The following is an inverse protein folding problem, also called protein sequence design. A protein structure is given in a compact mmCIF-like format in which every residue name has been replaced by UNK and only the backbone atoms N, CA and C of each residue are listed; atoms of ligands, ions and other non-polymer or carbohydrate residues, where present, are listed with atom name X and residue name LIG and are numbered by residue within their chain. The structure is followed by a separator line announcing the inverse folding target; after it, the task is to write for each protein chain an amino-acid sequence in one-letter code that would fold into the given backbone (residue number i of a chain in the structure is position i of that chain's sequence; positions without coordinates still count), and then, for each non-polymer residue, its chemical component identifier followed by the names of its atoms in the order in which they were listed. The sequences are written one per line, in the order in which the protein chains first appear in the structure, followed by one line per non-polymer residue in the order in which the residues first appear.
data_IF_999365991600
#
_entry.id   IF_999365991600
#
_cell.length_a   1.000
_cell.length_b   1.000
_cell.length_c   1.000
_cell.angle_alpha   90.00
_cell.angle_beta   90.00
_cell.angle_gamma   90.00
#
_symmetry.space_group_name_H-M   'P 1'
#
loop_
_entity.id
_entity.type
_entity.pdbx_description
1 polymer ?
2 polymer ?
3 water ?
#
# COMPACT_ATOMS: atom_id res chain seq x y z
N UNK A 22 -10.25 -4.03 -11.90
CA UNK A 22 -9.78 -3.43 -13.23
C UNK A 22 -8.34 -3.86 -13.58
N UNK A 23 -7.92 -3.53 -14.82
CA UNK A 23 -6.54 -3.65 -15.25
C UNK A 23 -5.59 -2.73 -14.47
N UNK A 24 -6.10 -1.63 -13.92
CA UNK A 24 -5.36 -0.80 -12.98
C UNK A 24 -4.92 -1.62 -11.75
N UNK A 25 -5.77 -2.51 -11.26
CA UNK A 25 -5.60 -3.23 -9.98
C UNK A 25 -4.55 -4.28 -10.15
N UNK A 26 -4.51 -4.90 -11.35
CA UNK A 26 -3.50 -5.93 -11.65
C UNK A 26 -2.15 -5.26 -11.76
N UNK A 27 -2.07 -4.08 -12.36
CA UNK A 27 -0.84 -3.32 -12.40
C UNK A 27 -0.35 -2.92 -11.01
N UNK A 28 -1.23 -2.55 -10.11
CA UNK A 28 -0.76 -1.91 -8.86
C UNK A 28 -0.29 -2.99 -7.90
N UNK A 29 -0.96 -4.16 -7.91
CA UNK A 29 -0.50 -5.29 -7.03
C UNK A 29 0.83 -5.86 -7.49
N UNK A 30 1.03 -5.89 -8.83
CA UNK A 30 2.26 -6.33 -9.46
C UNK A 30 3.41 -5.39 -9.05
N UNK A 31 3.19 -4.09 -9.06
CA UNK A 31 4.21 -3.13 -8.73
C UNK A 31 4.51 -3.20 -7.23
N UNK A 32 3.47 -3.35 -6.41
CA UNK A 32 3.66 -3.49 -4.97
C UNK A 32 4.55 -4.72 -4.69
N UNK A 33 4.25 -5.81 -5.38
CA UNK A 33 5.02 -7.07 -5.24
C UNK A 33 6.48 -6.81 -5.57
N UNK A 34 6.75 -6.14 -6.69
CA UNK A 34 8.12 -5.79 -7.10
C UNK A 34 8.81 -4.90 -6.05
N UNK A 35 8.13 -3.93 -5.49
CA UNK A 35 8.78 -3.05 -4.50
C UNK A 35 9.03 -3.80 -3.18
N UNK A 36 8.13 -4.69 -2.85
CA UNK A 36 8.28 -5.53 -1.63
C UNK A 36 9.43 -6.53 -1.84
N UNK A 37 9.44 -7.21 -3.00
CA UNK A 37 10.54 -8.04 -3.37
C UNK A 37 11.89 -7.34 -3.29
N UNK A 38 11.95 -6.07 -3.76
CA UNK A 38 13.23 -5.39 -3.80
C UNK A 38 13.72 -5.09 -2.39
N UNK A 39 12.80 -4.77 -1.51
CA UNK A 39 13.12 -4.40 -0.14
C UNK A 39 13.70 -5.64 0.54
N UNK A 40 13.12 -6.80 0.25
CA UNK A 40 13.56 -8.01 0.99
C UNK A 40 14.90 -8.54 0.50
N UNK A 41 15.11 -8.46 -0.80
CA UNK A 41 16.44 -8.62 -1.39
C UNK A 41 17.48 -7.71 -0.68
N UNK A 42 17.18 -6.45 -0.48
CA UNK A 42 18.14 -5.50 0.06
C UNK A 42 18.53 -5.95 1.47
N UNK A 43 17.49 -6.32 2.26
CA UNK A 43 17.64 -6.72 3.67
C UNK A 43 18.00 -8.23 3.81
N UNK A 44 18.40 -8.87 2.72
CA UNK A 44 18.76 -10.25 2.69
C UNK A 44 17.72 -11.09 3.49
N UNK A 45 16.45 -10.91 3.20
CA UNK A 45 15.41 -11.74 3.80
C UNK A 45 14.92 -12.73 2.74
N UNK A 46 14.79 -13.99 3.11
CA UNK A 46 14.10 -14.96 2.21
C UNK A 46 12.58 -14.79 2.22
N UNK A 47 12.01 -14.36 1.10
CA UNK A 47 10.57 -14.45 0.83
C UNK A 47 10.25 -15.88 0.37
N UNK A 48 9.02 -16.34 0.65
CA UNK A 48 8.60 -17.76 0.52
C UNK A 48 8.35 -18.22 -0.91
N UNK A 49 7.83 -19.42 -1.11
CA UNK A 49 7.62 -19.96 -2.46
C UNK A 49 8.93 -20.43 -3.08
N UNK A 50 9.05 -20.25 -4.40
CA UNK A 50 10.29 -20.61 -5.17
C UNK A 50 11.51 -19.79 -4.69
N UNK A 51 11.22 -18.60 -4.18
CA UNK A 51 12.06 -17.42 -4.44
C UNK A 51 11.28 -16.41 -5.29
N UNK A 52 12.01 -15.52 -5.98
CA UNK A 52 11.34 -14.37 -6.61
C UNK A 52 11.03 -14.65 -8.08
N UNK A 53 10.07 -13.92 -8.64
CA UNK A 53 9.73 -14.11 -10.05
C UNK A 53 10.95 -13.76 -10.95
N UNK A 54 10.88 -14.19 -12.22
CA UNK A 54 11.94 -13.84 -13.19
C UNK A 54 12.06 -12.30 -13.21
N UNK A 55 10.90 -11.65 -13.38
CA UNK A 55 10.88 -10.21 -13.60
C UNK A 55 11.46 -9.47 -12.39
N UNK A 56 11.14 -9.98 -11.21
CA UNK A 56 11.68 -9.44 -9.98
C UNK A 56 13.20 -9.66 -9.91
N UNK A 57 13.64 -10.87 -10.29
CA UNK A 57 15.11 -11.17 -10.22
C UNK A 57 15.92 -10.28 -11.18
N UNK A 58 15.36 -10.09 -12.38
CA UNK A 58 15.94 -9.22 -13.38
C UNK A 58 16.04 -7.77 -12.88
N UNK A 59 14.95 -7.27 -12.31
CA UNK A 59 14.94 -5.92 -11.67
C UNK A 59 15.98 -5.82 -10.55
N UNK A 60 16.07 -6.86 -9.73
CA UNK A 60 16.94 -6.79 -8.54
C UNK A 60 18.40 -6.67 -8.98
N UNK A 61 18.69 -7.32 -10.12
CA UNK A 61 20.14 -7.42 -10.53
C UNK A 61 20.59 -6.08 -11.10
N UNK A 62 19.75 -5.50 -11.95
CA UNK A 62 20.07 -4.25 -12.64
C UNK A 62 19.88 -3.06 -11.71
N UNK A 63 18.88 -3.06 -10.84
CA UNK A 63 18.72 -1.96 -9.85
C UNK A 63 19.91 -1.86 -8.88
N UNK A 64 20.40 -3.03 -8.53
CA UNK A 64 21.59 -3.13 -7.66
C UNK A 64 22.81 -2.60 -8.43
N UNK A 65 22.86 -2.94 -9.74
CA UNK A 65 23.95 -2.45 -10.56
C UNK A 65 23.98 -0.91 -10.54
N UNK A 66 22.80 -0.34 -10.85
CA UNK A 66 22.59 1.08 -10.85
C UNK A 66 22.82 1.68 -9.45
N UNK A 67 22.34 1.05 -8.40
CA UNK A 67 22.46 1.63 -7.09
C UNK A 67 23.94 1.79 -6.71
N UNK A 68 24.74 0.78 -7.03
CA UNK A 68 26.17 0.91 -6.59
C UNK A 68 26.83 2.00 -7.40
N UNK A 69 26.35 2.19 -8.63
CA UNK A 69 26.92 3.22 -9.52
C UNK A 69 26.57 4.63 -8.98
N UNK A 70 25.38 4.80 -8.51
CA UNK A 70 24.94 6.02 -7.87
C UNK A 70 25.75 6.25 -6.59
N UNK A 71 25.96 5.21 -5.79
CA UNK A 71 26.58 5.34 -4.46
C UNK A 71 28.05 5.78 -4.58
N UNK A 72 28.73 5.46 -5.70
CA UNK A 72 30.10 5.80 -5.82
C UNK A 72 30.24 7.17 -6.44
N UNK A 73 29.28 7.57 -7.28
CA UNK A 73 29.23 8.85 -7.96
C UNK A 73 28.84 9.93 -6.93
N UNK A 74 28.15 9.56 -5.87
CA UNK A 74 27.69 10.45 -4.80
C UNK A 74 28.25 10.11 -3.42
N UNK A 75 29.45 9.62 -3.27
CA UNK A 75 30.12 9.40 -1.98
C UNK A 75 30.18 10.64 -1.08
N UNK A 76 30.90 11.66 -1.54
CA UNK A 76 31.07 12.94 -0.82
C UNK A 76 29.72 13.49 -0.33
N UNK A 77 28.75 13.28 -1.22
CA UNK A 77 27.41 13.79 -1.16
C UNK A 77 26.54 13.03 -0.15
N UNK A 78 26.42 11.74 -0.31
CA UNK A 78 25.55 10.91 0.51
C UNK A 78 26.01 10.76 1.95
N UNK A 79 27.26 11.04 2.27
CA UNK A 79 27.73 11.02 3.65
C UNK A 79 27.08 12.12 4.48
N UNK A 80 26.58 13.16 3.81
CA UNK A 80 25.89 14.27 4.49
C UNK A 80 24.38 14.00 4.64
N UNK A 81 23.87 13.06 3.86
CA UNK A 81 22.46 12.70 3.90
C UNK A 81 22.18 11.83 5.12
N UNK A 82 21.18 12.20 5.89
CA UNK A 82 20.77 11.37 7.06
C UNK A 82 19.24 11.13 7.13
N UNK A 83 18.87 9.85 6.94
CA UNK A 83 17.50 9.49 6.92
C UNK A 83 17.20 8.88 8.29
N UNK A 84 16.38 9.62 9.02
CA UNK A 84 16.12 9.40 10.48
C UNK A 84 15.01 8.36 10.63
N UNK A 85 13.95 8.54 9.85
CA UNK A 85 12.74 7.74 9.98
C UNK A 85 12.07 7.48 8.63
N UNK A 86 11.04 6.67 8.64
CA UNK A 86 10.31 6.33 7.42
C UNK A 86 9.61 7.60 6.90
N UNK A 87 9.29 8.53 7.79
CA UNK A 87 8.65 9.77 7.38
C UNK A 87 9.60 10.72 6.69
N UNK A 88 10.87 10.72 7.13
CA UNK A 88 11.86 11.59 6.51
C UNK A 88 12.34 10.94 5.20
N UNK A 89 12.34 9.61 5.14
CA UNK A 89 12.59 8.84 3.94
C UNK A 89 11.54 9.13 2.89
N UNK A 90 10.28 9.27 3.30
CA UNK A 90 9.18 9.58 2.37
C UNK A 90 9.33 10.99 1.80
N UNK A 91 9.54 11.97 2.70
CA UNK A 91 9.76 13.36 2.29
C UNK A 91 10.87 13.48 1.23
N UNK A 92 12.04 12.90 1.53
CA UNK A 92 13.17 12.86 0.62
C UNK A 92 12.87 12.09 -0.66
N UNK A 93 12.20 10.95 -0.57
CA UNK A 93 11.87 10.15 -1.75
C UNK A 93 11.01 10.96 -2.72
N UNK A 94 9.95 11.59 -2.19
CA UNK A 94 9.01 12.32 -3.05
C UNK A 94 9.68 13.54 -3.63
N UNK A 95 10.54 14.23 -2.85
CA UNK A 95 11.24 15.42 -3.33
C UNK A 95 12.21 15.02 -4.47
N UNK A 96 12.90 13.90 -4.30
CA UNK A 96 13.93 13.48 -5.21
C UNK A 96 13.29 12.97 -6.48
N UNK A 97 12.15 12.26 -6.36
CA UNK A 97 11.51 11.70 -7.54
C UNK A 97 10.83 12.83 -8.32
N UNK A 98 10.34 13.86 -7.66
CA UNK A 98 9.71 14.98 -8.30
C UNK A 98 10.77 15.74 -9.12
N UNK A 99 11.97 15.91 -8.60
CA UNK A 99 13.07 16.61 -9.26
C UNK A 99 13.67 15.73 -10.36
N UNK A 100 13.62 14.40 -10.20
CA UNK A 100 14.16 13.52 -11.25
C UNK A 100 13.24 13.58 -12.52
N UNK A 101 11.92 13.50 -12.35
CA UNK A 101 11.07 13.40 -13.52
C UNK A 101 10.47 14.73 -13.91
N UNK A 102 11.05 15.86 -13.45
CA UNK A 102 10.37 17.15 -13.68
C UNK A 102 10.66 17.61 -15.13
N UNK A 103 11.61 16.97 -15.79
CA UNK A 103 11.83 17.19 -17.21
C UNK A 103 10.92 16.33 -18.09
N UNK A 104 10.00 15.60 -17.49
CA UNK A 104 8.93 14.90 -18.21
C UNK A 104 9.36 13.63 -18.94
N UNK A 105 10.62 13.18 -18.75
CA UNK A 105 11.10 12.05 -19.52
C UNK A 105 11.03 10.78 -18.66
N UNK A 106 10.37 9.76 -19.18
CA UNK A 106 10.25 8.50 -18.52
C UNK A 106 10.83 7.46 -19.47
N UNK A 107 11.85 6.75 -19.00
CA UNK A 107 12.34 5.54 -19.66
C UNK A 107 12.66 4.49 -18.60
N UNK A 108 12.76 3.22 -19.00
CA UNK A 108 12.95 2.10 -18.12
C UNK A 108 14.14 2.30 -17.18
N UNK A 109 15.22 2.87 -17.66
CA UNK A 109 16.38 3.08 -16.82
C UNK A 109 16.00 3.96 -15.65
N UNK A 110 15.18 4.97 -15.90
CA UNK A 110 14.82 5.93 -14.82
C UNK A 110 13.87 5.21 -13.85
N UNK A 111 13.06 4.31 -14.36
CA UNK A 111 12.20 3.53 -13.54
C UNK A 111 13.03 2.67 -12.60
N UNK A 112 14.12 2.10 -13.10
CA UNK A 112 15.03 1.27 -12.27
C UNK A 112 15.59 2.14 -11.15
N UNK A 113 15.83 3.41 -11.38
CA UNK A 113 16.51 4.32 -10.44
C UNK A 113 15.62 4.59 -9.24
N UNK A 114 14.31 4.52 -9.42
CA UNK A 114 13.38 4.66 -8.32
C UNK A 114 13.61 3.53 -7.31
N UNK A 115 13.79 2.33 -7.81
CA UNK A 115 14.08 1.17 -6.94
C UNK A 115 15.46 1.32 -6.29
N UNK A 116 16.42 1.63 -7.12
CA UNK A 116 17.80 1.84 -6.71
C UNK A 116 17.84 2.86 -5.61
N UNK A 117 17.02 3.88 -5.69
CA UNK A 117 17.04 4.92 -4.63
C UNK A 117 16.31 4.44 -3.38
N UNK A 118 15.26 3.66 -3.54
CA UNK A 118 14.60 2.98 -2.40
C UNK A 118 15.67 2.24 -1.54
N UNK A 119 16.55 1.51 -2.29
CA UNK A 119 17.53 0.68 -1.68
C UNK A 119 18.46 1.54 -0.81
N UNK A 120 18.76 2.71 -1.32
CA UNK A 120 19.70 3.63 -0.64
C UNK A 120 19.03 4.17 0.61
N UNK A 121 17.74 4.49 0.49
CA UNK A 121 16.98 5.00 1.64
C UNK A 121 16.88 3.96 2.74
N UNK A 122 16.77 2.67 2.36
CA UNK A 122 16.74 1.64 3.37
C UNK A 122 18.13 1.50 4.06
N UNK A 123 19.21 1.56 3.31
CA UNK A 123 20.52 1.42 3.84
C UNK A 123 20.84 2.55 4.82
N UNK A 124 20.35 3.72 4.50
CA UNK A 124 20.64 4.90 5.36
C UNK A 124 19.78 4.79 6.61
N UNK A 125 18.62 4.15 6.44
CA UNK A 125 17.66 4.10 7.54
C UNK A 125 18.02 3.01 8.55
N UNK A 126 18.53 1.88 8.08
CA UNK A 126 18.98 0.85 9.00
C UNK A 126 20.36 1.19 9.56
N UNK A 127 21.04 2.10 8.95
CA UNK A 127 22.35 2.53 9.42
C UNK A 127 22.18 3.27 10.75
N UNK A 128 21.24 4.21 10.73
CA UNK A 128 21.24 5.18 11.85
C UNK A 128 20.37 4.61 12.96
N UNK A 129 19.29 3.94 12.58
CA UNK A 129 18.35 3.43 13.60
C UNK A 129 19.19 2.56 14.54
N UNK A 130 19.24 2.97 15.79
CA UNK A 130 19.81 2.15 16.85
C UNK A 130 18.90 0.95 17.20
N UNK A 131 17.60 1.10 16.97
CA UNK A 131 16.66 -0.04 16.99
C UNK A 131 15.87 -0.12 15.68
N UNK A 132 16.35 -0.98 14.73
CA UNK A 132 15.74 -0.88 13.39
C UNK A 132 14.45 -1.66 13.17
N UNK A 133 13.28 -1.01 13.06
CA UNK A 133 12.06 -1.77 13.16
C UNK A 133 11.53 -2.03 11.79
N UNK A 134 11.61 -3.28 11.34
CA UNK A 134 11.47 -3.67 9.93
C UNK A 134 9.97 -3.92 9.59
N UNK A 135 9.14 -3.95 10.61
CA UNK A 135 7.70 -3.92 10.34
C UNK A 135 7.35 -2.64 9.57
N UNK A 136 7.89 -1.49 10.01
CA UNK A 136 7.51 -0.17 9.51
C UNK A 136 8.23 0.10 8.19
N UNK A 137 9.27 -0.66 7.84
CA UNK A 137 10.02 -0.46 6.57
C UNK A 137 9.17 -0.92 5.38
N UNK A 138 8.10 -1.60 5.70
CA UNK A 138 7.09 -2.07 4.79
C UNK A 138 6.43 -0.85 4.10
N UNK A 139 6.35 0.28 4.83
CA UNK A 139 5.70 1.46 4.38
C UNK A 139 6.50 2.10 3.24
N UNK A 140 7.77 1.76 3.10
CA UNK A 140 8.60 2.31 2.08
C UNK A 140 8.13 1.80 0.73
N UNK A 141 7.92 0.50 0.68
CA UNK A 141 7.46 -0.14 -0.56
C UNK A 141 6.09 0.39 -0.99
N UNK A 142 5.29 0.87 -0.05
CA UNK A 142 4.00 1.50 -0.38
C UNK A 142 4.17 2.81 -1.16
N UNK A 143 4.98 3.70 -0.63
CA UNK A 143 5.15 5.01 -1.25
C UNK A 143 5.97 4.91 -2.53
N UNK A 144 6.83 3.91 -2.62
CA UNK A 144 7.55 3.67 -3.87
C UNK A 144 6.57 3.21 -4.95
N UNK A 145 5.72 2.23 -4.55
CA UNK A 145 4.76 1.68 -5.50
C UNK A 145 3.77 2.74 -5.93
N UNK A 146 3.35 3.59 -5.04
CA UNK A 146 2.48 4.74 -5.35
C UNK A 146 3.10 5.67 -6.39
N UNK A 147 4.34 6.02 -6.17
CA UNK A 147 5.00 6.97 -7.10
C UNK A 147 5.06 6.35 -8.50
N UNK A 148 5.36 5.05 -8.55
CA UNK A 148 5.59 4.39 -9.85
C UNK A 148 4.23 4.30 -10.51
N UNK A 149 3.20 3.86 -9.75
CA UNK A 149 1.92 3.51 -10.31
C UNK A 149 1.27 4.79 -10.88
N UNK A 150 1.53 5.89 -10.17
CA UNK A 150 0.85 7.19 -10.42
C UNK A 150 1.56 7.94 -11.55
N UNK A 151 2.88 8.11 -11.42
CA UNK A 151 3.63 8.88 -12.36
C UNK A 151 4.05 8.08 -13.61
N UNK A 152 4.47 6.84 -13.43
CA UNK A 152 5.01 6.08 -14.55
C UNK A 152 4.09 4.91 -14.96
N UNK A 153 2.94 4.70 -14.35
CA UNK A 153 2.17 3.50 -14.63
C UNK A 153 1.52 3.59 -15.98
N UNK A 154 1.24 4.82 -16.43
CA UNK A 154 0.68 5.15 -17.68
C UNK A 154 1.64 4.69 -18.79
N UNK A 155 2.90 5.13 -18.62
CA UNK A 155 4.01 4.84 -19.46
C UNK A 155 4.22 3.33 -19.57
N UNK A 156 4.18 2.59 -18.46
CA UNK A 156 4.48 1.15 -18.44
C UNK A 156 3.48 0.37 -19.32
N UNK A 157 2.18 0.63 -19.17
CA UNK A 157 1.17 -0.13 -19.94
C UNK A 157 1.38 0.10 -21.44
N UNK A 158 1.81 1.32 -21.77
CA UNK A 158 1.95 1.78 -23.13
C UNK A 158 3.25 1.33 -23.75
N UNK A 159 4.24 0.94 -22.92
CA UNK A 159 5.56 0.47 -23.34
C UNK A 159 5.84 -1.01 -22.98
N UNK A 160 4.90 -1.86 -23.37
CA UNK A 160 5.11 -3.31 -23.32
C UNK A 160 4.93 -3.94 -21.95
N UNK A 161 4.65 -3.15 -20.90
CA UNK A 161 4.47 -3.84 -19.64
C UNK A 161 5.80 -4.16 -18.98
N UNK A 162 5.77 -5.00 -17.96
CA UNK A 162 6.99 -5.51 -17.34
C UNK A 162 7.48 -6.78 -18.02
N UNK A 163 6.53 -7.61 -18.40
CA UNK A 163 6.78 -8.97 -18.86
C UNK A 163 7.40 -8.96 -20.27
N UNK A 164 6.90 -8.09 -21.19
CA UNK A 164 7.46 -7.96 -22.52
C UNK A 164 8.16 -6.60 -22.73
N UNK A 165 8.05 -5.72 -21.74
CA UNK A 165 8.66 -4.39 -21.91
C UNK A 165 10.02 -4.36 -21.24
N UNK A 166 9.98 -4.57 -19.95
CA UNK A 166 11.14 -4.43 -19.07
C UNK A 166 12.03 -5.67 -19.13
N UNK A 167 11.44 -6.85 -19.06
CA UNK A 167 12.20 -8.11 -19.16
C UNK A 167 12.95 -8.17 -20.50
N UNK A 168 12.27 -7.98 -21.59
CA UNK A 168 12.90 -8.16 -22.91
C UNK A 168 14.09 -7.20 -23.04
N UNK A 169 14.18 -6.18 -22.21
CA UNK A 169 15.16 -5.12 -22.33
C UNK A 169 16.35 -5.46 -21.45
N UNK A 170 16.09 -5.98 -20.24
CA UNK A 170 17.27 -6.14 -19.32
C UNK A 170 17.61 -7.60 -18.98
N UNK A 171 16.81 -8.56 -19.43
CA UNK A 171 17.04 -9.98 -19.12
C UNK A 171 18.44 -10.39 -19.63
N UNK B 22 -0.13 -11.89 -11.46
CA UNK B 22 -0.95 -13.11 -11.01
C UNK B 22 -2.35 -12.68 -10.56
N UNK B 23 -3.24 -13.66 -10.35
CA UNK B 23 -4.54 -13.40 -9.75
C UNK B 23 -4.42 -12.98 -8.29
N UNK B 24 -3.33 -13.24 -7.60
CA UNK B 24 -3.08 -12.63 -6.29
C UNK B 24 -3.04 -11.09 -6.42
N UNK B 25 -2.44 -10.59 -7.49
CA UNK B 25 -2.14 -9.15 -7.68
C UNK B 25 -3.43 -8.43 -7.94
N UNK B 26 -4.31 -9.06 -8.72
CA UNK B 26 -5.60 -8.44 -9.08
C UNK B 26 -6.49 -8.45 -7.86
N UNK B 27 -6.42 -9.46 -7.01
CA UNK B 27 -7.14 -9.44 -5.75
C UNK B 27 -6.64 -8.33 -4.80
N UNK B 28 -5.34 -8.10 -4.74
CA UNK B 28 -4.85 -7.15 -3.72
C UNK B 28 -5.10 -5.71 -4.18
N UNK B 29 -5.02 -5.42 -5.47
CA UNK B 29 -5.35 -4.04 -5.95
C UNK B 29 -6.83 -3.72 -5.85
N UNK B 30 -7.69 -4.73 -6.03
CA UNK B 30 -9.13 -4.62 -5.86
C UNK B 30 -9.43 -4.25 -4.41
N UNK B 31 -8.79 -4.91 -3.47
CA UNK B 31 -9.02 -4.71 -2.05
C UNK B 31 -8.46 -3.35 -1.62
N UNK B 32 -7.31 -2.98 -2.16
CA UNK B 32 -6.72 -1.68 -1.88
C UNK B 32 -7.70 -0.58 -2.33
N UNK B 33 -8.23 -0.75 -3.52
CA UNK B 33 -9.17 0.21 -4.12
C UNK B 33 -10.33 0.37 -3.18
N UNK B 34 -10.89 -0.74 -2.70
CA UNK B 34 -12.09 -0.69 -1.81
C UNK B 34 -11.73 -0.05 -0.47
N UNK B 35 -10.56 -0.28 0.08
CA UNK B 35 -10.18 0.35 1.35
C UNK B 35 -9.95 1.86 1.16
N UNK B 36 -9.36 2.23 0.04
CA UNK B 36 -9.13 3.63 -0.30
C UNK B 36 -10.47 4.32 -0.55
N UNK B 37 -11.32 3.71 -1.37
CA UNK B 37 -12.66 4.20 -1.59
C UNK B 37 -13.42 4.44 -0.27
N UNK B 38 -13.30 3.52 0.68
CA UNK B 38 -14.09 3.69 1.89
C UNK B 38 -13.52 4.81 2.75
N UNK B 39 -12.24 5.00 2.73
CA UNK B 39 -11.58 6.07 3.49
C UNK B 39 -12.05 7.40 2.91
N UNK B 40 -12.19 7.48 1.60
CA UNK B 40 -12.60 8.77 1.00
C UNK B 40 -14.08 9.11 1.22
N UNK B 41 -14.89 8.03 1.23
CA UNK B 41 -16.27 8.12 1.73
C UNK B 41 -16.30 8.70 3.16
N UNK B 42 -15.48 8.18 4.06
CA UNK B 42 -15.53 8.57 5.47
C UNK B 42 -15.19 10.05 5.57
N UNK B 43 -14.15 10.47 4.87
CA UNK B 43 -13.65 11.86 4.95
C UNK B 43 -14.38 12.76 3.97
N UNK B 44 -15.52 12.32 3.43
CA UNK B 44 -16.33 13.11 2.53
C UNK B 44 -15.44 13.78 1.47
N UNK B 45 -14.62 12.96 0.82
CA UNK B 45 -13.79 13.41 -0.31
C UNK B 45 -14.52 13.13 -1.65
N UNK B 46 -15.21 14.16 -2.17
CA UNK B 46 -15.72 14.06 -3.55
C UNK B 46 -14.64 13.58 -4.53
N UNK B 47 -14.94 12.62 -5.39
CA UNK B 47 -13.96 12.22 -6.41
C UNK B 47 -14.61 12.35 -7.79
N UNK B 48 -13.88 12.95 -8.74
CA UNK B 48 -14.40 13.20 -10.08
C UNK B 48 -14.20 11.97 -10.98
N UNK B 49 -14.88 11.94 -12.11
CA UNK B 49 -14.86 10.77 -12.98
C UNK B 49 -16.04 9.86 -12.71
N UNK B 50 -15.88 8.58 -13.03
CA UNK B 50 -17.00 7.60 -13.12
C UNK B 50 -17.69 7.36 -11.77
N UNK B 51 -17.31 8.12 -10.73
CA UNK B 51 -17.62 7.80 -9.34
C UNK B 51 -16.84 6.58 -8.86
N UNK B 52 -17.06 6.20 -7.61
CA UNK B 52 -16.58 4.88 -7.20
C UNK B 52 -17.34 3.80 -7.97
N UNK B 53 -16.82 2.58 -8.04
CA UNK B 53 -17.50 1.48 -8.74
C UNK B 53 -18.84 1.15 -8.04
N UNK B 54 -19.68 0.37 -8.73
CA UNK B 54 -20.94 -0.10 -8.10
C UNK B 54 -20.58 -0.88 -6.83
N UNK B 55 -19.63 -1.80 -6.94
CA UNK B 55 -19.30 -2.66 -5.82
C UNK B 55 -18.75 -1.85 -4.63
N UNK B 56 -17.98 -0.82 -4.94
CA UNK B 56 -17.50 0.08 -3.93
C UNK B 56 -18.66 0.89 -3.33
N UNK B 57 -19.60 1.34 -4.16
CA UNK B 57 -20.76 2.12 -3.60
C UNK B 57 -21.63 1.26 -2.69
N UNK B 58 -21.85 0.01 -3.08
CA UNK B 58 -22.55 -0.97 -2.25
C UNK B 58 -21.85 -1.20 -0.90
N UNK B 59 -20.55 -1.41 -0.94
CA UNK B 59 -19.74 -1.54 0.29
C UNK B 59 -19.83 -0.28 1.16
N UNK B 60 -19.72 0.87 0.55
CA UNK B 60 -19.75 2.13 1.29
C UNK B 60 -21.07 2.32 2.01
N UNK B 61 -22.15 1.86 1.41
CA UNK B 61 -23.50 2.13 2.01
C UNK B 61 -23.70 1.23 3.22
N UNK B 62 -23.35 -0.04 3.09
CA UNK B 62 -23.54 -1.01 4.15
C UNK B 62 -22.47 -0.85 5.23
N UNK B 63 -21.23 -0.58 4.90
CA UNK B 63 -20.18 -0.34 5.93
C UNK B 63 -20.47 0.93 6.75
N UNK B 64 -21.05 1.92 6.09
CA UNK B 64 -21.45 3.17 6.77
C UNK B 64 -22.65 2.90 7.67
N UNK B 65 -23.56 2.00 7.22
CA UNK B 65 -24.66 1.58 8.03
C UNK B 65 -24.13 0.93 9.31
N UNK B 66 -23.18 0.02 9.15
CA UNK B 66 -22.58 -0.73 10.24
C UNK B 66 -21.77 0.23 11.12
N UNK B 67 -21.04 1.11 10.52
CA UNK B 67 -20.18 2.04 11.27
C UNK B 67 -21.05 2.89 12.22
N UNK B 68 -22.16 3.39 11.72
CA UNK B 68 -22.98 4.30 12.53
C UNK B 68 -23.56 3.51 13.70
N UNK B 69 -23.82 2.21 13.43
CA UNK B 69 -24.45 1.38 14.47
C UNK B 69 -23.42 1.07 15.59
N UNK B 70 -22.20 0.83 15.19
CA UNK B 70 -21.12 0.62 16.14
C UNK B 70 -20.84 1.91 16.95
N UNK B 71 -20.84 3.04 16.27
CA UNK B 71 -20.40 4.34 16.87
C UNK B 71 -21.30 4.80 18.02
N UNK B 72 -22.59 4.53 17.89
CA UNK B 72 -23.55 4.97 18.89
C UNK B 72 -23.59 3.95 20.02
N UNK B 73 -23.39 2.66 19.71
CA UNK B 73 -23.33 1.60 20.72
C UNK B 73 -22.09 1.72 21.62
N UNK B 74 -20.96 2.25 21.10
CA UNK B 74 -19.76 2.41 21.98
C UNK B 74 -19.27 3.85 22.16
N UNK B 75 -20.17 4.84 22.18
CA UNK B 75 -19.85 6.25 22.51
C UNK B 75 -19.04 6.45 23.77
N UNK B 76 -19.59 6.16 24.95
CA UNK B 76 -18.88 6.36 26.23
C UNK B 76 -17.60 5.51 26.38
N UNK B 77 -17.59 4.41 25.63
CA UNK B 77 -16.47 3.45 25.58
C UNK B 77 -15.31 4.01 24.73
N UNK B 78 -15.57 4.39 23.52
CA UNK B 78 -14.50 4.82 22.65
C UNK B 78 -13.95 6.21 22.98
N UNK B 79 -14.65 6.99 23.80
CA UNK B 79 -14.14 8.29 24.23
C UNK B 79 -12.91 8.15 25.12
N UNK B 80 -12.74 6.97 25.73
CA UNK B 80 -11.58 6.70 26.58
C UNK B 80 -10.36 6.21 25.76
N UNK B 81 -10.64 5.70 24.54
CA UNK B 81 -9.58 5.26 23.65
C UNK B 81 -8.99 6.50 22.96
N UNK B 82 -7.67 6.57 22.91
CA UNK B 82 -7.02 7.74 22.24
C UNK B 82 -6.01 7.38 21.14
N UNK B 83 -6.39 7.74 19.91
CA UNK B 83 -5.57 7.50 18.77
C UNK B 83 -4.83 8.80 18.46
N UNK B 84 -3.52 8.73 18.67
CA UNK B 84 -2.61 9.88 18.54
C UNK B 84 -2.16 9.96 17.06
N UNK B 85 -1.75 8.81 16.54
CA UNK B 85 -0.92 8.75 15.34
C UNK B 85 -1.20 7.49 14.52
N UNK B 86 -0.56 7.38 13.36
CA UNK B 86 -0.83 6.29 12.44
C UNK B 86 -0.30 4.99 13.04
N UNK B 87 0.81 5.08 13.79
CA UNK B 87 1.37 3.90 14.43
C UNK B 87 0.49 3.43 15.60
N UNK B 88 -0.21 4.32 16.33
CA UNK B 88 -1.08 3.88 17.43
C UNK B 88 -2.41 3.37 16.85
N UNK B 89 -2.81 3.91 15.71
CA UNK B 89 -3.93 3.41 14.92
C UNK B 89 -3.68 1.97 14.43
N UNK B 90 -2.44 1.70 14.02
CA UNK B 90 -2.05 0.35 13.57
C UNK B 90 -2.04 -0.64 14.73
N UNK B 91 -1.44 -0.27 15.85
CA UNK B 91 -1.40 -1.09 17.07
C UNK B 91 -2.80 -1.47 17.54
N UNK B 92 -3.70 -0.50 17.60
CA UNK B 92 -5.12 -0.73 17.95
C UNK B 92 -5.81 -1.59 16.89
N UNK B 93 -5.60 -1.31 15.62
CA UNK B 93 -6.23 -2.12 14.55
C UNK B 93 -5.84 -3.60 14.67
N UNK B 94 -4.55 -3.87 14.83
CA UNK B 94 -4.05 -5.24 14.89
C UNK B 94 -4.50 -5.92 16.17
N UNK B 95 -4.58 -5.21 17.28
CA UNK B 95 -5.05 -5.79 18.56
C UNK B 95 -6.54 -6.13 18.44
N UNK B 96 -7.33 -5.28 17.78
CA UNK B 96 -8.76 -5.44 17.69
C UNK B 96 -9.05 -6.57 16.72
N UNK B 97 -8.28 -6.68 15.62
CA UNK B 97 -8.55 -7.69 14.63
C UNK B 97 -8.09 -9.07 15.14
N UNK B 98 -7.05 -9.11 15.98
CA UNK B 98 -6.59 -10.29 16.65
C UNK B 98 -7.70 -10.80 17.58
N UNK B 99 -8.38 -9.90 18.27
CA UNK B 99 -9.44 -10.16 19.24
C UNK B 99 -10.72 -10.54 18.49
N UNK B 100 -10.94 -10.02 17.27
CA UNK B 100 -12.14 -10.26 16.50
C UNK B 100 -12.01 -11.65 15.84
N UNK B 101 -10.89 -11.86 15.18
CA UNK B 101 -10.64 -13.13 14.50
C UNK B 101 -9.79 -14.01 15.42
N UNK B 102 -10.29 -14.11 16.65
CA UNK B 102 -9.98 -15.19 17.62
C UNK B 102 -10.67 -16.47 17.14
N UNK B 103 -11.65 -16.33 16.23
CA UNK B 103 -12.50 -17.43 15.79
C UNK B 103 -12.40 -17.73 14.27
N UNK B 104 -12.75 -18.97 13.92
CA UNK B 104 -12.71 -19.45 12.53
C UNK B 104 -14.02 -19.28 11.78
N UNK B 105 -14.83 -18.28 12.14
CA UNK B 105 -15.91 -17.82 11.25
C UNK B 105 -15.45 -16.58 10.48
N UNK B 106 -15.48 -16.66 9.14
CA UNK B 106 -15.48 -15.47 8.30
C UNK B 106 -16.81 -15.48 7.56
N UNK B 107 -17.56 -14.38 7.63
CA UNK B 107 -18.68 -14.15 6.73
C UNK B 107 -18.68 -12.68 6.28
N UNK B 108 -19.41 -12.39 5.21
CA UNK B 108 -19.41 -11.10 4.58
C UNK B 108 -19.65 -9.94 5.54
N UNK B 109 -20.56 -10.14 6.47
CA UNK B 109 -20.88 -9.08 7.38
C UNK B 109 -19.68 -8.75 8.21
N UNK B 110 -18.87 -9.75 8.57
CA UNK B 110 -17.72 -9.49 9.45
C UNK B 110 -16.63 -8.80 8.61
N UNK B 111 -16.60 -9.12 7.34
CA UNK B 111 -15.69 -8.43 6.41
C UNK B 111 -16.06 -6.95 6.36
N UNK B 112 -17.33 -6.64 6.30
CA UNK B 112 -17.79 -5.23 6.22
C UNK B 112 -17.30 -4.52 7.48
N UNK B 113 -17.21 -5.19 8.62
CA UNK B 113 -16.93 -4.59 9.92
C UNK B 113 -15.47 -4.13 9.96
N UNK B 114 -14.60 -4.81 9.26
CA UNK B 114 -13.21 -4.41 9.14
C UNK B 114 -13.13 -2.98 8.56
N UNK B 115 -13.93 -2.77 7.52
CA UNK B 115 -13.98 -1.44 6.87
C UNK B 115 -14.63 -0.43 7.83
N UNK B 116 -15.74 -0.87 8.40
CA UNK B 116 -16.53 -0.05 9.32
C UNK B 116 -15.64 0.42 10.43
N UNK B 117 -14.76 -0.43 10.89
CA UNK B 117 -13.80 -0.09 11.96
C UNK B 117 -12.73 0.88 11.44
N UNK B 118 -12.30 0.71 10.20
CA UNK B 118 -11.38 1.67 9.58
C UNK B 118 -11.96 3.08 9.73
N UNK B 119 -13.24 3.20 9.38
CA UNK B 119 -13.86 4.53 9.39
C UNK B 119 -13.85 5.15 10.78
N UNK B 120 -13.99 4.30 11.78
CA UNK B 120 -14.00 4.71 13.19
C UNK B 120 -12.61 5.19 13.56
N UNK B 121 -11.58 4.46 13.11
CA UNK B 121 -10.19 4.86 13.39
C UNK B 121 -9.90 6.25 12.80
N UNK B 122 -10.40 6.51 11.62
CA UNK B 122 -10.15 7.75 10.96
C UNK B 122 -10.90 8.90 11.65
N UNK B 123 -12.14 8.71 12.07
CA UNK B 123 -12.92 9.84 12.58
C UNK B 123 -12.33 10.35 13.88
N UNK B 124 -11.62 9.52 14.64
CA UNK B 124 -11.05 9.99 15.88
C UNK B 124 -9.88 10.95 15.63
N UNK B 125 -9.22 10.69 14.52
CA UNK B 125 -7.97 11.31 14.18
C UNK B 125 -8.18 12.63 13.44
N UNK B 126 -9.30 12.83 12.75
CA UNK B 126 -9.50 14.06 12.01
C UNK B 126 -9.92 15.20 12.94
N UNK B 127 -10.39 14.83 14.13
CA UNK B 127 -11.01 15.81 15.00
C UNK B 127 -9.96 16.35 15.95
N UNK B 128 -9.18 15.40 16.51
CA UNK B 128 -8.23 15.68 17.53
C UNK B 128 -6.99 16.45 17.02
N UNK B 129 -6.55 16.18 15.80
CA UNK B 129 -5.42 16.89 15.23
C UNK B 129 -5.90 18.24 14.69
N UNK B 130 -5.12 19.29 15.01
CA UNK B 130 -5.53 20.64 14.68
C UNK B 130 -5.21 20.99 13.23
N UNK B 131 -4.14 20.39 12.69
CA UNK B 131 -3.89 20.47 11.22
C UNK B 131 -3.71 19.09 10.55
N UNK B 132 -4.83 18.46 10.11
CA UNK B 132 -4.78 17.03 9.88
C UNK B 132 -4.18 16.53 8.56
N UNK B 133 -3.11 15.73 8.66
CA UNK B 133 -2.27 15.40 7.55
C UNK B 133 -2.70 14.14 6.86
N UNK B 134 -3.31 14.31 5.67
CA UNK B 134 -4.04 13.22 4.98
C UNK B 134 -3.07 12.42 4.07
N UNK B 135 -1.83 12.91 3.95
CA UNK B 135 -0.71 12.09 3.43
C UNK B 135 -0.68 10.75 4.15
N UNK B 136 -0.67 10.83 5.48
CA UNK B 136 -0.38 9.70 6.35
C UNK B 136 -1.63 8.86 6.56
N UNK B 137 -2.82 9.38 6.25
CA UNK B 137 -4.10 8.64 6.44
C UNK B 137 -4.21 7.52 5.38
N UNK B 138 -3.40 7.71 4.34
CA UNK B 138 -3.35 6.79 3.23
C UNK B 138 -2.81 5.46 3.73
N UNK B 139 -1.96 5.51 4.76
CA UNK B 139 -1.27 4.35 5.26
C UNK B 139 -2.26 3.43 5.99
N UNK B 140 -3.41 3.95 6.40
CA UNK B 140 -4.36 3.16 7.12
C UNK B 140 -4.96 2.13 6.17
N UNK B 141 -5.32 2.60 4.99
CA UNK B 141 -5.89 1.75 3.96
C UNK B 141 -4.94 0.60 3.58
N UNK B 142 -3.63 0.82 3.73
CA UNK B 142 -2.63 -0.22 3.44
C UNK B 142 -2.71 -1.39 4.44
N UNK B 143 -2.71 -1.08 5.72
CA UNK B 143 -2.69 -2.14 6.73
C UNK B 143 -4.06 -2.83 6.84
N UNK B 144 -5.10 -2.10 6.49
CA UNK B 144 -6.44 -2.72 6.42
C UNK B 144 -6.47 -3.71 5.25
N UNK B 145 -5.96 -3.26 4.09
CA UNK B 145 -5.97 -4.10 2.91
C UNK B 145 -5.09 -5.32 3.12
N UNK B 146 -3.97 -5.20 3.79
CA UNK B 146 -3.10 -6.31 4.16
C UNK B 146 -3.84 -7.36 5.03
N UNK B 147 -4.53 -6.87 6.02
CA UNK B 147 -5.23 -7.80 6.94
C UNK B 147 -6.29 -8.59 6.17
N UNK B 148 -6.98 -7.89 5.26
CA UNK B 148 -8.10 -8.50 4.53
C UNK B 148 -7.47 -9.52 3.57
N UNK B 149 -6.40 -9.12 2.86
CA UNK B 149 -5.86 -9.90 1.78
C UNK B 149 -5.26 -11.17 2.36
N UNK B 150 -4.66 -11.02 3.54
CA UNK B 150 -3.89 -12.10 4.21
C UNK B 150 -4.83 -13.07 4.93
N UNK B 151 -5.70 -12.56 5.78
CA UNK B 151 -6.57 -13.38 6.57
C UNK B 151 -7.84 -13.80 5.81
N UNK B 152 -8.46 -12.91 5.07
CA UNK B 152 -9.76 -13.22 4.49
C UNK B 152 -9.73 -13.33 2.95
N UNK B 153 -8.55 -13.19 2.32
CA UNK B 153 -8.51 -13.14 0.87
C UNK B 153 -8.88 -14.48 0.28
N UNK B 154 -8.56 -15.55 1.01
CA UNK B 154 -8.80 -16.90 0.66
C UNK B 154 -10.31 -17.15 0.58
N UNK B 155 -10.97 -16.71 1.65
CA UNK B 155 -12.41 -16.75 1.83
C UNK B 155 -13.10 -16.01 0.68
N UNK B 156 -12.64 -14.81 0.32
CA UNK B 156 -13.34 -13.98 -0.68
C UNK B 156 -13.39 -14.68 -2.04
N UNK B 157 -12.25 -15.17 -2.54
CA UNK B 157 -12.19 -15.75 -3.89
C UNK B 157 -13.13 -16.96 -3.96
N UNK B 158 -13.21 -17.68 -2.83
CA UNK B 158 -13.87 -18.95 -2.71
C UNK B 158 -15.37 -18.75 -2.50
N UNK B 159 -15.77 -17.56 -2.06
CA UNK B 159 -17.17 -17.21 -1.83
C UNK B 159 -17.74 -16.20 -2.83
N UNK B 160 -17.60 -16.54 -4.11
CA UNK B 160 -18.18 -15.76 -5.19
C UNK B 160 -17.43 -14.49 -5.51
N UNK B 161 -16.37 -14.16 -4.74
CA UNK B 161 -15.71 -12.91 -4.99
C UNK B 161 -16.51 -11.74 -4.44
N UNK B 162 -16.20 -10.54 -4.96
CA UNK B 162 -16.94 -9.34 -4.62
C UNK B 162 -18.10 -9.14 -5.57
N UNK B 163 -17.88 -9.45 -6.84
CA UNK B 163 -18.79 -9.07 -7.90
C UNK B 163 -20.06 -9.94 -7.89
N UNK B 164 -19.91 -11.27 -7.65
CA UNK B 164 -21.05 -12.19 -7.55
C UNK B 164 -21.24 -12.72 -6.10
N UNK B 165 -20.30 -12.36 -5.21
CA UNK B 165 -20.46 -12.80 -3.84
C UNK B 165 -21.07 -11.75 -2.96
N UNK B 166 -20.38 -10.64 -2.87
CA UNK B 166 -20.71 -9.55 -1.94
C UNK B 166 -21.79 -8.64 -2.53
N UNK B 167 -21.69 -8.29 -3.80
CA UNK B 167 -22.70 -7.46 -4.45
C UNK B 167 -24.07 -8.17 -4.42
N UNK B 168 -24.14 -9.40 -4.86
CA UNK B 168 -25.44 -10.08 -4.94
C UNK B 168 -26.12 -10.09 -3.57
N UNK B 169 -25.38 -9.93 -2.50
CA UNK B 169 -25.85 -10.10 -1.16
C UNK B 169 -26.31 -8.75 -0.61
N UNK B 170 -25.57 -7.69 -0.89
CA UNK B 170 -25.93 -6.39 -0.21
C UNK B 170 -26.50 -5.34 -1.18
N UNK B 171 -26.49 -5.61 -2.47
CA UNK B 171 -26.96 -4.66 -3.47
C UNK B 171 -28.47 -4.48 -3.26
N UNK C 2 21.71 14.41 -6.24
CA UNK C 2 20.96 13.12 -6.23
C UNK C 2 20.09 13.07 -7.49
N UNK C 4 20.44 14.63 -10.27
CA UNK C 4 21.38 14.57 -11.44
C UNK C 4 21.82 13.15 -11.70
N UNK C 5 22.31 12.49 -10.64
CA UNK C 5 22.84 11.17 -10.73
C UNK C 5 21.75 10.21 -11.22
N UNK C 6 20.58 10.23 -10.61
CA UNK C 6 19.57 9.28 -11.01
C UNK C 6 19.19 9.53 -12.46
N UNK C 7 19.19 10.79 -12.88
CA UNK C 7 18.75 11.14 -14.23
C UNK C 7 19.77 10.62 -15.24
N UNK C 8 21.04 11.01 -15.05
CA UNK C 8 22.21 10.68 -15.89
C UNK C 8 22.33 9.14 -16.03
N UNK C 9 22.42 8.52 -14.87
CA UNK C 9 22.70 7.10 -14.77
C UNK C 9 21.51 6.31 -15.28
N UNK C 10 20.33 6.77 -14.88
CA UNK C 10 19.12 6.12 -15.27
C UNK C 10 18.99 6.18 -16.77
N UNK C 11 19.42 7.29 -17.36
CA UNK C 11 19.27 7.51 -18.81
C UNK C 11 20.30 6.71 -19.61
N UNK C 12 21.52 6.71 -19.06
CA UNK C 12 22.68 5.92 -19.54
C UNK C 12 22.36 4.42 -19.57
N UNK C 13 21.82 3.89 -18.46
CA UNK C 13 21.54 2.49 -18.42
C UNK C 13 20.41 2.16 -19.41
N UNK C 14 19.57 3.15 -19.76
CA UNK C 14 18.47 2.92 -20.71
C UNK C 14 19.11 2.76 -22.09
N UNK C 15 20.13 3.58 -22.34
CA UNK C 15 20.85 3.57 -23.59
C UNK C 15 21.56 2.24 -23.75
N UNK C 16 22.43 1.95 -22.80
CA UNK C 16 23.21 0.72 -22.76
C UNK C 16 22.32 -0.51 -22.99
N UNK C 17 21.27 -0.71 -22.20
CA UNK C 17 20.46 -1.94 -22.42
C UNK C 17 19.44 -1.66 -23.54
N UNK D 2 -15.52 -5.41 21.24
CA UNK D 2 -15.31 -5.40 19.80
C UNK D 2 -15.27 -6.84 19.25
N UNK D 4 -17.20 -9.26 20.40
CA UNK D 4 -18.71 -9.13 20.44
C UNK D 4 -19.29 -8.40 19.22
N UNK D 5 -19.05 -7.07 19.15
CA UNK D 5 -19.71 -6.21 18.19
C UNK D 5 -19.57 -6.79 16.78
N UNK D 6 -18.34 -6.97 16.34
CA UNK D 6 -18.12 -7.16 14.93
C UNK D 6 -18.26 -8.65 14.54
N UNK D 7 -18.72 -9.55 15.43
CA UNK D 7 -19.04 -10.98 15.03
C UNK D 7 -20.55 -11.19 14.87
N UNK D 8 -21.30 -10.80 15.91
CA UNK D 8 -22.76 -10.79 15.81
C UNK D 8 -23.22 -9.72 14.80
N UNK D 9 -22.56 -8.56 14.65
CA UNK D 9 -23.02 -7.59 13.67
C UNK D 9 -22.75 -8.14 12.28
N UNK D 10 -21.61 -8.74 12.06
CA UNK D 10 -21.42 -9.40 10.81
C UNK D 10 -22.45 -10.49 10.55
N UNK D 11 -22.76 -11.26 11.58
CA UNK D 11 -23.70 -12.41 11.44
C UNK D 11 -25.15 -11.92 11.25
N UNK D 12 -25.48 -10.81 11.93
CA UNK D 12 -26.75 -10.05 11.78
C UNK D 12 -26.90 -9.51 10.35
N UNK D 13 -25.93 -8.73 9.92
CA UNK D 13 -26.02 -8.14 8.61
C UNK D 13 -25.85 -9.28 7.60
N UNK D 14 -25.21 -10.39 7.98
CA UNK D 14 -25.03 -11.49 7.02
C UNK D 14 -26.37 -12.23 6.91
N UNK D 15 -27.05 -12.29 8.05
CA UNK D 15 -28.33 -12.95 8.17
C UNK D 15 -29.37 -12.20 7.35
N UNK D 16 -29.50 -10.92 7.72
CA UNK D 16 -30.36 -9.95 7.06
C UNK D 16 -30.18 -10.07 5.54
N UNK D 17 -29.02 -9.68 5.07
CA UNK D 17 -28.86 -9.58 3.62
C UNK D 17 -28.53 -10.99 3.07
#
# INVERSE_FOLDING_TARGET
MHHHHHHSSGVDLGTENLYFQSMTDCEFGYIYRLAQDYLQCVLQIPQPGSGPSKTSRVLQNVAFSVQKEVEKNLKSCLDNVNVVSVDTARTLFNQVMEKEFEDGIINWGRIVTIFAFEGILIKKLLRQQIAPDVDTYKEISYFVAEFIMNNTGEWIRQNGGWENGFVKKFE
MHHHHHHSSGVDLGTENLYFQSMTDCEFGYIYRLAQDYLQCVLQIPQPGSGPSKTSRVLQNVAFSVQKEVEKNLKSCLDNVNVVSVDTARTLFNQVMEKEFEDGIINWGRIVTIFAFEGILIKKLLRQQIAPDVDTYKEISYFVAEFIMNNTGEWIRQNGGWENGFVKKFE
XIXEALRRIGDAFNAAY
XIXEALRRIGDAFNAAY
#
